data_IF_873190338709
#
_entry.id   IF_873190338709
#
_cell.length_a   1.000
_cell.length_b   1.000
_cell.length_c   1.000
_cell.angle_alpha   90.00
_cell.angle_beta   90.00
_cell.angle_gamma   90.00
#
_symmetry.space_group_name_H-M   'P 1'
#
loop_
_entity.id
_entity.type
_entity.pdbx_description
1 polymer ?
#
# COMPACT_ATOMS: atom_id res chain seq x y z
N UNK A 1 -29.90 -7.44 14.28
CA UNK A 1 -29.87 -8.20 12.95
C UNK A 1 -28.32 -8.38 11.78
N UNK A 2 -28.00 -9.27 11.87
CA UNK A 2 -26.98 -9.85 10.52
C UNK A 2 -27.27 -8.72 9.54
N UNK A 3 -26.13 -7.67 9.07
CA UNK A 3 -26.04 -6.57 8.00
C UNK A 3 -25.77 -7.86 6.91
N UNK A 4 -24.20 -8.49 7.32
CA UNK A 4 -23.60 -9.21 6.55
C UNK A 4 -23.38 -10.33 7.04
N UNK A 5 -23.47 -11.81 5.74
CA UNK A 5 -23.20 -13.01 5.86
C UNK A 5 -21.82 -13.06 6.41
N UNK A 6 -21.09 -14.13 6.97
CA UNK A 6 -19.69 -14.73 7.35
C UNK A 6 -19.13 -14.91 6.18
N UNK A 7 -18.00 -14.90 5.92
CA UNK A 7 -17.60 -15.13 4.94
C UNK A 7 -16.47 -16.19 4.99
N UNK A 8 -16.62 -17.38 4.10
CA UNK A 8 -16.64 -18.84 3.92
C UNK A 8 -15.10 -18.72 3.59
N UNK A 9 -14.36 -19.94 4.30
CA UNK A 9 -12.92 -20.16 4.33
C UNK A 9 -12.95 -20.77 2.11
N UNK A 10 -12.30 -20.06 1.36
CA UNK A 10 -12.35 -20.24 0.11
C UNK A 10 -10.95 -19.82 -0.59
N UNK A 11 -10.24 -20.26 -1.71
CA UNK A 11 -9.59 -20.06 -2.58
C UNK A 11 -9.23 -18.79 -2.72
N UNK A 12 -10.28 -17.89 -2.31
CA UNK A 12 -10.22 -16.64 -2.82
C UNK A 12 -9.56 -15.95 -0.92
N UNK A 13 -9.80 -16.36 -0.42
CA UNK A 13 -8.98 -16.25 1.31
C UNK A 13 -8.27 -16.89 1.39
N UNK A 14 -7.25 -17.49 0.68
CA UNK A 14 -6.67 -18.53 1.33
C UNK A 14 -4.74 -17.87 0.41
N UNK A 15 -4.59 -16.73 1.07
CA UNK A 15 -3.55 -15.51 0.99
C UNK A 15 -2.54 -15.23 2.35
N UNK A 16 -1.55 -15.40 2.21
CA UNK A 16 -0.36 -14.82 2.92
C UNK A 16 -0.77 -13.80 4.05
N UNK A 17 -1.82 -12.56 3.61
CA UNK A 17 -2.13 -11.13 3.75
C UNK A 17 -3.20 -11.59 4.86
N UNK A 18 -4.12 -12.39 4.10
CA UNK A 18 -5.60 -12.62 4.81
C UNK A 18 -4.41 -13.95 5.80
N UNK A 19 -3.96 -14.68 5.86
CA UNK A 19 -3.46 -15.35 6.75
C UNK A 19 -2.87 -14.38 8.11
N UNK A 20 -2.22 -13.47 7.63
CA UNK A 20 -1.73 -12.34 8.76
C UNK A 20 -2.73 -11.91 9.60
N UNK A 21 -4.04 -11.60 9.00
CA UNK A 21 -5.43 -10.80 9.16
C UNK A 21 -6.21 -12.24 10.21
N UNK A 22 -5.82 -13.49 9.87
CA UNK A 22 -6.83 -14.33 11.23
C UNK A 22 -5.53 -14.86 11.82
N UNK A 23 -4.29 -14.99 11.39
CA UNK A 23 -3.39 -14.80 13.01
C UNK A 23 -3.03 -13.84 13.88
N UNK A 24 -3.56 -12.65 13.39
CA UNK A 24 -3.60 -11.26 14.50
C UNK A 24 -4.83 -11.68 15.07
N UNK A 25 -5.89 -11.77 14.64
CA UNK A 25 -7.45 -11.94 15.13
C UNK A 25 -8.13 -10.68 14.69
N UNK A 26 -7.58 -9.78 13.38
CA UNK A 26 -8.08 -8.86 13.07
C UNK A 26 -9.40 -9.33 12.04
N UNK A 27 -8.86 -10.67 11.31
CA UNK A 27 -10.35 -11.42 10.29
C UNK A 27 -11.52 -11.67 11.55
N UNK A 28 -10.84 -12.26 12.52
CA UNK A 28 -12.24 -13.03 13.80
C UNK A 28 -12.91 -11.14 14.08
N UNK A 29 -12.78 -10.15 14.11
CA UNK A 29 -12.55 -8.63 13.96
C UNK A 29 -13.61 -8.17 13.31
N UNK A 30 -13.51 -8.46 11.91
CA UNK A 30 -14.21 -8.52 11.05
C UNK A 30 -15.26 -9.21 10.77
N UNK A 31 -15.55 -10.79 10.73
CA UNK A 31 -16.53 -11.65 11.03
C UNK A 31 -17.46 -11.13 12.32
N UNK A 32 -16.91 -11.20 13.20
CA UNK A 32 -18.00 -10.42 14.31
C UNK A 32 -18.73 -9.32 14.08
N UNK A 33 -17.68 -8.40 13.90
CA UNK A 33 -18.63 -6.90 13.31
C UNK A 33 -19.65 -7.29 12.17
N UNK A 34 -19.45 -8.18 11.62
CA UNK A 34 -20.19 -8.45 10.77
C UNK A 34 -21.84 -9.10 10.99
N UNK A 35 -21.05 -9.88 11.88
CA UNK A 35 -22.79 -10.97 12.63
C UNK A 35 -23.21 -10.02 13.26
N UNK A 36 -22.58 -9.17 14.67
CA UNK A 36 -23.01 -8.71 15.59
C UNK A 36 -23.49 -7.07 16.01
N UNK A 37 -22.82 -6.41 14.63
CA UNK A 37 -22.08 -4.96 14.31
C UNK A 37 -21.59 -4.36 15.65
N UNK A 38 -20.86 -4.77 16.29
CA UNK A 38 -19.95 -4.22 17.56
C UNK A 38 -18.69 -5.14 17.38
N UNK A 39 -17.98 -3.89 18.02
CA UNK A 39 -16.72 -3.84 18.21
C UNK A 39 -16.46 -4.97 19.00
N UNK A 40 -15.06 -5.79 18.75
CA UNK A 40 -15.02 -6.71 20.15
C UNK A 40 -13.65 -6.41 21.22
N UNK A 41 -13.65 -7.44 22.33
CA UNK A 41 -12.13 -6.41 23.17
C UNK A 41 -11.53 -6.94 22.83
N UNK A 42 -10.78 -7.78 21.42
CA UNK A 42 -9.78 -7.88 20.86
C UNK A 42 -9.26 -6.68 19.85
N UNK A 43 -10.50 -5.83 19.71
CA UNK A 43 -10.30 -4.44 18.81
C UNK A 43 -9.94 -3.54 19.41
N UNK A 44 -10.08 -3.47 21.04
CA UNK A 44 -9.62 -2.51 22.12
C UNK A 44 -7.81 -2.86 22.09
N UNK A 45 -7.66 -4.02 22.46
CA UNK A 45 -6.71 -4.39 22.90
C UNK A 45 -5.21 -4.16 21.34
N UNK A 46 -5.94 -4.00 20.28
CA UNK A 46 -5.14 -3.86 19.17
C UNK A 46 -4.81 -2.22 19.23
N UNK A 47 -5.97 -1.62 19.27
CA UNK A 47 -5.72 0.00 19.74
C UNK A 47 -5.06 0.15 20.59
N UNK A 48 -5.10 -0.30 22.30
CA UNK A 48 -4.27 0.08 23.39
C UNK A 48 -2.60 -0.36 23.33
N UNK A 49 -2.11 -1.51 22.09
CA UNK A 49 -0.85 -2.20 21.79
C UNK A 49 -0.27 -0.97 20.63
N UNK A 50 -1.20 -0.49 19.72
CA UNK A 50 -0.57 0.87 18.74
C UNK A 50 -0.32 1.72 19.33
N UNK A 51 -1.09 2.65 20.29
CA UNK A 51 -1.22 3.79 21.39
C UNK A 51 -0.06 3.80 21.74
N UNK A 52 0.11 2.91 22.63
CA UNK A 52 1.39 2.75 23.67
C UNK A 52 2.91 2.65 22.11
N UNK A 53 2.50 1.60 21.71
CA UNK A 53 4.24 1.90 20.02
C UNK A 53 4.29 3.46 19.82
N UNK A 54 3.24 3.78 19.06
CA UNK A 54 3.57 5.09 17.92
C UNK A 54 3.12 6.54 18.67
N UNK A 55 2.46 6.70 19.73
CA UNK A 55 2.05 7.64 20.57
C UNK A 55 3.41 8.53 20.61
N UNK A 56 4.45 7.37 21.37
CA UNK A 56 6.12 8.42 21.98
C UNK A 56 6.63 8.35 20.65
N UNK A 57 6.53 7.44 19.84
CA UNK A 57 7.46 7.61 18.41
C UNK A 57 6.62 9.00 17.92
N UNK A 58 5.37 8.94 17.47
CA UNK A 58 5.23 10.06 16.30
C UNK A 58 5.54 11.53 17.53
N UNK A 59 5.25 11.45 18.56
CA UNK A 59 5.47 12.67 19.59
C UNK A 59 7.47 13.50 19.18
N UNK A 60 8.40 12.00 19.53
CA UNK A 60 9.67 11.90 19.28
C UNK A 60 10.10 12.16 17.58
N UNK A 61 9.45 11.57 16.84
CA UNK A 61 9.64 11.65 16.02
C UNK A 61 9.71 13.67 14.88
N UNK A 62 8.86 13.85 15.56
CA UNK A 62 8.06 15.45 15.41
C UNK A 62 9.26 16.45 16.43
N UNK A 63 9.87 16.06 17.43
CA UNK A 63 10.48 16.94 18.55
C UNK A 63 12.06 16.63 17.93
N UNK A 64 12.50 15.55 17.17
CA UNK A 64 13.77 15.31 16.17
C UNK A 64 14.39 16.28 15.79
N UNK A 65 13.70 16.78 14.81
CA UNK A 65 14.71 17.99 13.90
C UNK A 65 14.69 19.29 14.59
N UNK A 66 14.08 19.61 15.93
CA UNK A 66 14.48 20.92 16.57
C UNK A 66 15.37 20.80 17.67
N UNK A 67 15.97 19.03 18.20
CA UNK A 67 17.36 18.96 19.14
C UNK A 67 18.18 17.96 18.30
N UNK A 68 18.33 18.14 17.52
CA UNK A 68 19.60 17.07 16.73
C UNK A 68 20.64 17.97 16.08
N UNK A 69 21.52 18.31 16.36
CA UNK A 69 22.77 18.27 15.81
C UNK A 69 23.09 16.78 15.05
N UNK A 70 22.65 17.47 13.97
CA UNK A 70 23.13 15.89 12.67
C UNK A 70 23.64 16.32 11.32
N UNK A 71 24.59 15.36 10.96
CA UNK A 71 24.92 15.19 9.61
C UNK A 71 23.97 15.38 8.45
N UNK A 72 24.11 15.63 7.41
CA UNK A 72 23.64 15.42 6.00
C UNK A 72 22.69 14.35 6.05
N UNK A 73 23.52 13.50 6.50
CA UNK A 73 22.91 11.53 6.69
C UNK A 73 21.98 11.73 7.70
N UNK A 74 22.17 12.29 8.73
CA UNK A 74 21.19 12.07 9.99
C UNK A 74 19.71 13.05 10.03
N UNK A 75 20.53 14.37 8.87
CA UNK A 75 18.95 15.08 8.59
C UNK A 75 18.01 14.55 7.99
N UNK A 76 18.42 13.38 7.17
CA UNK A 76 17.94 13.00 6.07
C UNK A 76 16.94 11.58 6.71
N UNK A 77 17.25 11.04 7.93
CA UNK A 77 17.02 10.23 9.22
C UNK A 77 15.49 10.62 9.46
N UNK A 78 15.93 12.25 10.37
CA UNK A 78 15.21 12.74 10.80
C UNK A 78 14.11 13.15 9.69
N UNK A 79 13.77 13.16 8.86
CA UNK A 79 12.60 13.80 7.54
C UNK A 79 12.00 12.77 7.13
N UNK A 80 13.08 11.43 6.93
CA UNK A 80 12.13 10.21 6.51
C UNK A 80 10.98 9.46 7.40
N UNK A 81 11.59 9.48 8.58
CA UNK A 81 10.92 8.81 9.52
C UNK A 81 9.61 9.17 10.68
N UNK A 82 10.15 10.94 10.34
CA UNK A 82 8.10 11.15 10.68
C UNK A 82 7.36 11.21 9.58
N UNK A 83 7.71 10.27 8.69
CA UNK A 83 7.16 10.54 7.49
C UNK A 83 6.50 9.01 7.33
N UNK A 84 7.44 7.86 7.49
CA UNK A 84 7.04 7.17 7.74
C UNK A 84 6.23 6.56 8.76
N UNK A 85 6.53 7.11 10.00
CA UNK A 85 5.92 6.85 11.07
C UNK A 85 4.20 7.15 11.08
N UNK A 86 4.06 8.92 10.06
CA UNK A 86 2.69 9.26 9.76
C UNK A 86 2.13 8.64 8.77
N UNK A 87 2.27 7.58 8.23
CA UNK A 87 1.37 6.65 7.18
C UNK A 87 1.10 5.77 7.88
N UNK A 88 2.13 4.95 8.75
CA UNK A 88 1.49 4.07 10.21
C UNK A 88 0.17 4.55 10.33
N UNK A 89 0.35 5.70 11.07
CA UNK A 89 -0.71 6.07 12.17
C UNK A 89 -1.91 6.02 11.26
N UNK A 90 -1.93 6.96 9.99
CA UNK A 90 -3.50 6.89 8.92
C UNK A 90 -3.67 5.77 8.65
N UNK A 91 -2.94 4.74 8.39
CA UNK A 91 -3.36 2.79 8.35
C UNK A 91 -3.69 2.62 9.16
N UNK A 92 -3.47 3.18 10.47
CA UNK A 92 -4.22 2.57 11.63
C UNK A 92 -5.91 3.22 11.69
N UNK A 93 -5.29 4.38 11.57
CA UNK A 93 -6.91 5.05 11.78
C UNK A 93 -7.81 4.79 10.86
N UNK A 94 -7.77 4.39 9.42
CA UNK A 94 -8.10 3.78 8.58
C UNK A 94 -8.65 2.23 9.00
N UNK A 95 -8.14 1.50 9.57
CA UNK A 95 -8.66 0.38 10.01
C UNK A 95 -9.32 0.37 11.32
N UNK A 96 -9.51 1.13 12.10
CA UNK A 96 -10.27 1.84 13.08
C UNK A 96 -11.20 2.55 12.87
N UNK A 97 -11.03 3.66 12.25
CA UNK A 97 -12.79 4.31 11.96
C UNK A 97 -13.20 3.54 10.93
N UNK A 98 -12.63 2.94 9.81
CA UNK A 98 -13.14 2.67 8.47
C UNK A 98 -14.07 1.08 8.89
N UNK A 99 -13.81 0.95 10.02
CA UNK A 99 -14.12 -1.02 10.34
C UNK A 99 -15.69 -1.63 9.28
N UNK A 100 -16.77 -0.72 9.20
CA UNK A 100 -17.73 -0.71 8.58
C UNK A 100 -17.66 -0.90 6.98
N UNK A 101 -16.70 0.23 6.46
CA UNK A 101 -16.77 0.43 5.36
C UNK A 101 -16.24 -0.69 4.34
N UNK A 102 -14.86 -1.38 5.34
CA UNK A 102 -14.21 -2.29 4.86
C UNK A 102 -15.33 -3.85 5.22
N UNK A 103 -15.61 -4.05 6.14
CA UNK A 103 -16.70 -5.24 6.39
C UNK A 103 -17.78 -5.21 5.05
N UNK A 104 -18.25 -3.59 4.18
CA UNK A 104 -18.92 -3.96 3.17
C UNK A 104 -17.40 -4.41 1.77
N UNK A 105 -17.04 -3.91 1.96
CA UNK A 105 -15.73 -3.85 0.63
C UNK A 105 -15.92 -5.36 0.81
N UNK A 106 -15.30 -6.35 1.67
CA UNK A 106 -15.16 -7.54 1.70
C UNK A 106 -15.73 -8.42 1.58
N UNK A 107 -16.82 -7.97 0.69
CA UNK A 107 -17.97 -8.62 0.01
C UNK A 107 -17.49 -9.31 -0.68
N UNK A 108 -16.48 -8.65 -1.83
CA UNK A 108 -15.46 -8.83 -3.22
C UNK A 108 -15.16 -10.22 -2.89
N UNK A 109 -14.62 -10.80 -1.62
CA UNK A 109 -14.26 -11.82 -1.60
C UNK A 109 -15.17 -13.50 -1.52
N UNK A 110 -16.40 -13.25 -1.74
CA UNK A 110 -17.35 -14.32 -2.41
C UNK A 110 -17.55 -14.10 -3.51
N UNK A 111 -17.73 -15.99 -4.13
CA UNK A 111 -17.71 -16.12 -5.23
C UNK A 111 -19.25 -15.70 -5.93
N UNK A 112 -20.19 -15.71 -4.96
CA UNK A 112 -21.32 -15.60 -5.92
C UNK A 112 -21.53 -13.67 -5.33
N UNK A 113 -20.79 -13.03 -5.59
CA UNK A 113 -20.71 -11.86 -5.38
C UNK A 113 -21.60 -11.07 -6.24
N UNK A 114 -21.21 -11.62 -7.64
CA UNK A 114 -22.18 -11.42 -9.30
C UNK A 114 -23.38 -12.30 -8.94
N UNK A 115 -24.75 -11.73 -8.87
CA UNK A 115 -25.97 -12.49 -9.64
C UNK A 115 -26.38 -12.75 -10.42
N UNK A 116 -25.83 -12.13 -11.42
CA UNK A 116 -26.08 -12.02 -13.07
C UNK A 116 -24.74 -13.25 -13.76
N UNK A 117 -24.13 -13.79 -13.27
CA UNK A 117 -23.86 -15.00 -13.57
C UNK A 117 -24.45 -16.47 -14.14
N UNK A 118 -25.04 -16.52 -15.44
CA UNK A 118 -25.78 -17.51 -15.51
C UNK A 118 -24.69 -19.20 -15.54
N UNK A 119 -25.39 -20.05 -14.95
CA UNK A 119 -24.66 -21.58 -14.63
C UNK A 119 -23.48 -21.86 -15.72
N UNK A 120 -23.84 -21.65 -16.86
CA UNK A 120 -23.11 -21.84 -18.01
C UNK A 120 -21.73 -21.62 -17.82
N UNK A 121 -21.53 -19.82 -17.35
CA UNK A 121 -20.58 -19.35 -16.77
C UNK A 121 -19.76 -19.58 -15.52
N UNK A 122 -20.11 -20.30 -14.98
CA UNK A 122 -20.08 -20.02 -12.86
C UNK A 122 -18.00 -20.58 -13.11
N UNK A 123 -18.23 -21.63 -14.24
CA UNK A 123 -16.82 -22.35 -14.35
C UNK A 123 -15.92 -20.97 -14.74
N UNK A 124 -15.92 -20.26 -15.77
CA UNK A 124 -15.15 -19.35 -16.34
C UNK A 124 -14.99 -18.50 -15.41
N UNK A 125 -16.37 -17.84 -14.56
CA UNK A 125 -16.08 -16.63 -13.43
C UNK A 125 -15.14 -16.73 -12.68
N UNK A 126 -15.45 -18.67 -12.14
CA UNK A 126 -14.56 -18.97 -11.11
C UNK A 126 -13.56 -19.06 -11.41
N UNK A 127 -12.53 -19.20 -13.15
CA UNK A 127 -11.67 -19.40 -12.61
C UNK A 127 -10.73 -17.79 -13.17
N UNK A 128 -11.30 -16.88 -13.84
CA UNK A 128 -11.38 -15.17 -13.90
C UNK A 128 -10.65 -14.64 -11.91
N UNK A 129 -11.71 -15.28 -11.32
CA UNK A 129 -11.22 -14.45 -10.14
C UNK A 129 -10.38 -15.84 -9.30
N UNK A 130 -10.38 -16.67 -9.84
CA UNK A 130 -9.17 -17.69 -8.85
C UNK A 130 -7.72 -17.09 -9.30
N UNK A 131 -7.65 -16.80 -10.98
CA UNK A 131 -6.45 -16.43 -10.89
C UNK A 131 -6.24 -14.93 -10.45
N UNK A 132 -7.00 -14.48 -10.68
CA UNK A 132 -7.13 -12.53 -9.83
C UNK A 132 -6.68 -12.89 -8.39
N UNK A 133 -7.12 -13.93 -7.81
CA UNK A 133 -6.76 -14.37 -6.54
C UNK A 133 -4.84 -14.60 -6.13
N UNK A 134 -4.52 -15.42 -7.45
CA UNK A 134 -3.40 -15.99 -7.32
C UNK A 134 -2.20 -14.65 -7.97
N UNK A 135 -2.63 -13.86 -8.68
CA UNK A 135 -2.09 -12.53 -9.31
C UNK A 135 -1.97 -11.84 -8.02
N UNK A 136 -3.01 -11.42 -6.99
CA UNK A 136 -2.86 -10.74 -5.71
C UNK A 136 -2.12 -11.28 -5.10
N UNK A 137 -2.09 -12.52 -4.51
CA UNK A 137 -1.39 -13.43 -3.56
C UNK A 137 0.45 -12.97 -3.95
N UNK A 138 0.96 -13.24 -5.22
CA UNK A 138 1.79 -13.21 -6.28
C UNK A 138 2.13 -11.56 -5.89
N UNK A 139 1.49 -10.55 -5.82
CA UNK A 139 2.08 -9.02 -5.26
C UNK A 139 2.38 -8.91 -4.30
N UNK A 140 1.30 -9.09 -3.29
CA UNK A 140 1.21 -8.98 -2.09
C UNK A 140 2.59 -9.54 -1.15
N UNK A 141 2.45 -10.98 -1.30
CA UNK A 141 3.77 -11.46 -1.47
C UNK A 141 5.19 -10.42 -2.06
N UNK A 142 5.45 -9.75 -2.70
CA UNK A 142 6.89 -9.51 -3.13
C UNK A 142 6.49 -8.41 -2.38
N UNK A 143 5.30 -7.72 -1.92
CA UNK A 143 5.42 -6.72 -1.08
C UNK A 143 6.20 -6.98 0.64
N UNK A 144 5.16 -8.13 0.68
CA UNK A 144 5.46 -8.45 2.52
C UNK A 144 7.03 -8.81 2.19
N UNK A 145 7.62 -9.66 1.43
CA UNK A 145 8.98 -10.04 1.28
C UNK A 145 9.88 -8.89 1.51
N UNK A 146 9.65 -7.47 0.41
CA UNK A 146 10.69 -6.40 0.36
C UNK A 146 10.78 -5.04 1.86
N UNK A 147 9.59 -5.56 2.15
CA UNK A 147 9.30 -5.32 3.94
C UNK A 147 9.79 -5.89 4.79
N UNK A 148 10.07 -6.67 4.84
CA UNK A 148 10.30 -7.93 5.49
C UNK A 148 12.38 -7.72 5.55
N UNK A 149 12.41 -7.29 4.41
CA UNK A 149 13.98 -7.80 3.94
C UNK A 149 14.14 -5.73 4.60
N UNK A 150 13.34 -5.18 4.35
CA UNK A 150 13.57 -3.52 4.38
C UNK A 150 13.54 -3.56 5.99
N UNK A 151 12.54 -3.92 6.74
CA UNK A 151 12.60 -3.70 8.40
C UNK A 151 14.11 -4.44 9.12
N UNK A 152 13.98 -6.28 8.61
CA UNK A 152 15.11 -6.57 8.82
C UNK A 152 16.50 -5.61 9.42
N UNK A 153 16.97 -5.50 7.81
CA UNK A 153 17.86 -4.97 7.30
C UNK A 153 18.12 -3.13 8.02
N UNK A 154 17.08 -2.74 8.50
CA UNK A 154 17.16 -1.17 9.42
C UNK A 154 17.66 -1.48 11.06
N UNK A 155 16.77 -3.09 11.18
CA UNK A 155 16.98 -2.97 12.48
C UNK A 155 18.19 -3.50 13.12
N UNK A 156 18.81 -4.62 11.86
CA UNK A 156 19.85 -5.03 12.62
C UNK A 156 21.72 -4.34 12.21
N UNK A 157 21.08 -3.49 11.00
CA UNK A 157 22.10 -2.67 10.71
C UNK A 157 23.02 -1.64 11.65
N UNK A 158 22.02 -1.18 12.45
CA UNK A 158 22.78 -0.44 13.91
C UNK A 158 23.45 -1.31 14.64
N UNK A 159 22.76 -2.53 14.63
CA UNK A 159 23.54 -3.33 15.89
C UNK A 159 25.14 -3.96 15.73
N UNK A 160 25.35 -4.35 14.10
CA UNK A 160 26.83 -4.52 13.45
C UNK A 160 27.66 -3.50 13.67
N UNK A 161 26.52 -2.38 13.65
CA UNK A 161 27.56 -0.53 13.36
C UNK A 161 28.11 -0.63 15.08
N UNK A 162 27.22 -1.13 15.97
CA UNK A 162 27.47 -0.40 17.39
C UNK A 162 29.01 -0.84 18.10
N UNK A 163 29.53 -0.57 19.05
CA UNK A 163 30.62 -0.70 19.61
C UNK A 163 30.73 -2.03 20.73
N UNK A 164 29.48 -2.15 21.28
CA UNK A 164 28.87 -3.51 22.13
C UNK A 164 29.25 -5.02 21.04
N UNK A 165 28.71 -4.96 19.58
CA UNK A 165 28.78 -6.20 19.10
C UNK A 165 30.62 -6.39 18.42
N UNK A 166 31.09 -4.99 18.11
CA UNK A 166 32.48 -4.91 17.68
C UNK A 166 33.68 -5.69 19.21
N UNK A 167 33.05 -5.20 20.10
CA UNK A 167 34.40 -5.70 20.87
C UNK A 167 33.58 -7.52 21.32
N UNK A 168 32.36 -7.69 22.21
CA UNK A 168 32.23 -8.91 22.17
C UNK A 168 31.61 -9.85 20.84
N UNK A 169 31.58 -9.69 20.10
CA UNK A 169 31.85 -10.30 19.00
C UNK A 169 33.26 -10.83 18.40
N UNK A 170 34.08 -9.79 18.12
CA UNK A 170 34.82 -9.71 17.77
C UNK A 170 35.25 -9.00 16.19
N UNK A 171 33.98 -8.85 15.57
CA UNK A 171 33.90 -8.69 14.21
C UNK A 171 33.92 -6.84 14.00
N UNK A 172 35.38 -6.78 13.33
CA UNK A 172 35.85 -5.63 13.13
C UNK A 172 35.35 -5.44 11.57
N UNK A 173 34.29 -4.80 12.36
CA UNK A 173 33.41 -4.41 10.78
C UNK A 173 33.35 -2.57 10.48
N UNK A 174 34.28 -2.21 9.67
CA UNK A 174 33.98 -1.08 8.82
C UNK A 174 34.13 0.45 9.96
N UNK A 175 35.68 1.00 10.45
CA UNK A 175 36.31 1.74 10.56
C UNK A 175 35.12 3.19 10.87
N UNK A 176 35.03 3.26 12.24
CA UNK A 176 34.70 4.50 12.71
C UNK A 176 34.04 4.33 14.25
N UNK A 177 34.69 4.97 15.58
CA UNK A 177 34.12 4.67 16.67
C UNK A 177 32.60 5.92 16.50
N UNK A 178 31.79 5.11 16.10
CA UNK A 178 29.98 6.00 15.99
C UNK A 178 29.82 5.92 17.52
N UNK A 179 29.48 6.80 18.31
CA UNK A 179 28.61 6.73 19.54
C UNK A 179 27.14 6.67 18.95
N UNK A 180 26.85 5.37 20.00
CA UNK A 180 25.26 4.97 19.61
C UNK A 180 24.83 4.87 18.52
N UNK A 181 24.44 3.77 17.65
CA UNK A 181 23.78 3.99 16.47
C UNK A 181 22.20 3.92 16.77
N UNK A 182 21.87 4.25 16.71
CA UNK A 182 19.75 4.52 16.69
C UNK A 182 19.02 4.13 15.65
N UNK A 183 17.80 3.18 16.17
CA UNK A 183 17.50 2.39 14.77
C UNK A 183 16.81 3.95 13.82
N UNK A 184 15.89 4.35 14.35
CA UNK A 184 15.29 5.57 14.00
C UNK A 184 15.93 6.89 14.30
N UNK A 185 17.00 6.63 15.22
CA UNK A 185 17.37 8.63 15.13
C UNK A 185 16.28 9.63 15.52
N UNK A 186 15.46 9.10 16.44
CA UNK A 186 14.68 10.40 17.09
C UNK A 186 15.36 11.26 18.51
N UNK A 187 15.29 11.89 18.40
CA UNK A 187 15.19 12.77 20.32
C UNK A 187 14.64 12.07 21.34
N UNK A 188 15.10 12.13 22.48
CA UNK A 188 14.50 11.40 23.48
C UNK A 188 15.08 12.31 24.90
N UNK A 189 14.36 12.89 25.65
CA UNK A 189 14.21 13.24 26.54
C UNK A 189 15.31 12.72 28.19
N UNK A 190 15.90 11.39 27.17
CA UNK A 190 16.54 11.37 28.64
C UNK A 190 17.98 11.02 28.22
N UNK A 191 19.19 10.89 28.71
CA UNK A 191 20.46 10.54 28.26
C UNK A 191 20.79 9.36 28.30
N UNK A 192 20.37 8.75 26.83
CA UNK A 192 20.39 7.36 26.30
C UNK A 192 21.78 6.42 26.11
N UNK A 193 22.76 7.58 26.03
CA UNK A 193 24.24 6.98 25.71
C UNK A 193 24.31 5.86 26.56
N UNK A 194 23.91 5.98 28.01
CA UNK A 194 24.15 5.15 28.94
C UNK A 194 23.60 3.81 29.47
N UNK A 195 24.09 2.37 29.87
CA UNK A 195 23.82 1.33 30.05
C UNK A 195 22.54 1.89 31.52
N UNK A 196 21.15 1.11 31.49
CA UNK A 196 20.87 0.49 30.92
C UNK A 196 19.86 0.73 30.17
N UNK A 197 20.08 2.41 29.64
CA UNK A 197 18.29 3.20 29.06
C UNK A 197 18.82 2.79 27.76
N UNK A 198 19.82 2.57 27.21
CA UNK A 198 20.15 2.33 25.70
C UNK A 198 19.46 0.81 25.03
N UNK A 199 19.77 -0.05 25.97
CA UNK A 199 19.06 -0.97 25.71
C UNK A 199 17.46 -1.22 25.64
N UNK A 200 16.89 -0.44 25.81
CA UNK A 200 15.41 0.24 26.43
C UNK A 200 15.03 0.78 25.69
N UNK A 201 16.09 1.82 24.78
CA UNK A 201 15.24 2.51 23.70
C UNK A 201 15.61 1.58 22.48
N UNK A 202 16.18 0.88 22.76
CA UNK A 202 16.67 -0.06 21.10
C UNK A 202 15.60 -1.05 21.10
N UNK A 203 15.33 -1.67 22.33
CA UNK A 203 13.83 -2.79 22.15
C UNK A 203 12.96 -1.49 21.82
N UNK A 204 12.34 -0.91 22.52
CA UNK A 204 11.67 0.11 22.27
C UNK A 204 11.67 0.12 20.95
N UNK A 205 12.38 0.82 19.81
CA UNK A 205 12.38 0.72 18.56
C UNK A 205 12.26 -0.08 17.54
N UNK A 206 12.64 -0.97 18.33
CA UNK A 206 12.89 -2.44 17.34
C UNK A 206 11.22 -3.19 17.69
N UNK A 207 10.85 -3.06 18.49
CA UNK A 207 9.60 -3.48 18.90
C UNK A 207 8.66 -2.63 17.90
N UNK A 208 8.43 -1.06 18.01
CA UNK A 208 7.47 -0.63 17.25
C UNK A 208 8.10 -0.73 15.58
N UNK A 209 9.56 -1.00 15.03
CA UNK A 209 8.96 -1.20 13.61
C UNK A 209 8.71 -2.49 13.35
N UNK A 210 9.00 -3.09 13.81
CA UNK A 210 8.62 -4.26 13.65
C UNK A 210 6.65 -4.76 13.79
N UNK A 211 6.26 -4.17 14.77
CA UNK A 211 4.57 -3.34 14.57
C UNK A 211 4.89 -2.44 13.10
N UNK A 212 5.00 -1.66 12.77
CA UNK A 212 4.63 -0.88 11.97
C UNK A 212 4.87 -1.98 10.42
N UNK A 213 6.38 -2.66 10.67
CA UNK A 213 6.03 -3.58 9.45
C UNK A 213 5.20 -4.52 9.06
N UNK A 214 4.67 -5.08 10.24
CA UNK A 214 3.19 -5.25 10.33
C UNK A 214 2.15 -4.96 9.94
N UNK A 215 1.68 -3.67 10.33
CA UNK A 215 0.43 -3.33 9.78
C UNK A 215 0.45 -2.66 8.41
N UNK A 216 1.75 -2.25 8.05
CA UNK A 216 1.99 -1.82 6.59
C UNK A 216 1.85 -2.84 5.69
N UNK A 217 1.96 -4.36 6.05
CA UNK A 217 2.30 -5.26 5.39
C UNK A 217 0.90 -5.68 5.06
N UNK A 218 -0.05 -5.93 6.19
CA UNK A 218 -1.39 -6.23 6.50
C UNK A 218 -2.60 -5.47 5.47
N UNK A 219 -2.05 -4.10 5.67
CA UNK A 219 -3.12 -3.25 4.86
C UNK A 219 -3.25 -2.84 3.63
N UNK A 220 -1.85 -2.97 2.93
CA UNK A 220 -1.14 -2.84 1.76
C UNK A 220 -1.59 -3.83 1.14
N UNK A 221 -1.23 -5.73 1.73
CA UNK A 221 -1.72 -6.89 1.43
C UNK A 221 -3.37 -6.26 1.10
N UNK A 222 -4.24 -6.22 1.62
CA UNK A 222 -5.30 -6.11 1.95
C UNK A 222 -6.20 -5.15 0.49
N UNK A 223 -5.43 -4.04 0.35
CA UNK A 223 -5.72 -2.93 -0.77
C UNK A 223 -5.93 -3.75 -2.05
N UNK A 224 -4.41 -4.13 -2.19
CA UNK A 224 -4.13 -5.20 -3.32
C UNK A 224 -4.73 -6.07 -3.42
N UNK A 225 -5.28 -6.71 -2.86
CA UNK A 225 -6.44 -8.42 -2.98
C UNK A 225 -7.65 -7.17 -3.38
N UNK A 226 -8.10 -6.38 -2.75
CA UNK A 226 -9.41 -5.77 -2.76
C UNK A 226 -9.82 -4.83 -4.71
N UNK A 227 -8.64 -4.31 -4.61
CA UNK A 227 -8.40 -3.58 -6.10
C UNK A 227 -8.34 -4.72 -7.34
N UNK A 228 -7.67 -6.09 -7.02
CA UNK A 228 -7.67 -6.87 -8.12
C UNK A 228 -8.97 -7.40 -7.95
N UNK A 229 -9.45 -8.38 -7.33
CA UNK A 229 -10.81 -9.01 -7.13
C UNK A 229 -11.75 -7.84 -7.82
N UNK A 230 -11.70 -6.34 -7.72
CA UNK A 230 -13.00 -5.29 -8.27
C UNK A 230 -13.12 -5.56 -9.59
N UNK A 231 -11.00 -5.46 -10.16
CA UNK A 231 -11.27 -5.68 -11.48
C UNK A 231 -11.50 -7.11 -11.82
N UNK A 232 -11.22 -8.22 -11.35
CA UNK A 232 -11.55 -9.43 -11.99
C UNK A 232 -12.89 -9.67 -12.09
N UNK A 233 -14.13 -9.05 -10.64
CA UNK A 233 -15.43 -9.15 -11.28
C UNK A 233 -16.01 -7.97 -12.32
N UNK A 234 -15.21 -6.96 -12.61
CA UNK A 234 -15.63 -5.79 -13.96
C UNK A 234 -15.23 -6.69 -15.01
N UNK A 235 -13.72 -7.90 -15.06
CA UNK A 235 -13.58 -8.51 -16.20
C UNK A 235 -14.73 -9.53 -16.42
N UNK A 236 -15.13 -10.57 -15.68
CA UNK A 236 -16.63 -11.46 -15.58
C UNK A 236 -18.01 -10.90 -15.94
N UNK A 237 -17.66 -9.19 -15.79
CA UNK A 237 -19.08 -8.93 -16.46
C UNK A 237 -18.79 -8.43 -18.13
N UNK A 238 -17.53 -7.70 -17.93
CA UNK A 238 -16.74 -7.81 -19.93
C UNK A 238 -17.39 -8.76 -20.60
N UNK A 239 -17.10 -10.36 -20.38
CA UNK A 239 -16.96 -11.42 -20.22
C UNK A 239 -18.44 -11.43 -21.10
N UNK A 240 -19.51 -10.83 -19.52
CA UNK A 240 -20.80 -11.90 -19.68
C UNK A 240 -21.27 -10.76 -20.99
N UNK A 241 -21.21 -9.52 -21.04
CA UNK A 241 -21.34 -8.71 -22.51
C UNK A 241 -21.09 -9.21 -23.74
N UNK A 242 -20.16 -10.00 -23.55
CA UNK A 242 -19.16 -10.68 -25.13
C UNK A 242 -20.35 -11.96 -25.52
N UNK A 243 -20.50 -12.89 -24.42
CA UNK A 243 -21.41 -13.98 -24.26
C UNK A 243 -23.41 -13.38 -24.96
N UNK A 244 -23.49 -11.92 -24.62
CA UNK A 244 -24.85 -11.18 -25.12
C UNK A 244 -24.61 -11.40 -26.78
N UNK A 245 -23.34 -11.13 -27.15
CA UNK A 245 -22.98 -11.36 -28.51
C UNK A 245 -23.35 -12.53 -29.39
N UNK A 246 -23.17 -13.39 -28.95
CA UNK A 246 -23.02 -14.56 -29.33
C UNK A 246 -24.17 -15.70 -29.13
N UNK A 247 -24.82 -15.09 -28.18
CA UNK A 247 -26.44 -15.77 -28.02
C UNK A 247 -27.48 -15.16 -29.08
N UNK A 248 -28.06 -16.26 -29.86
CA UNK A 248 -29.17 -15.65 -31.15
C UNK A 248 -30.32 -15.01 -30.51
N UNK A 249 -30.15 -13.25 -30.13
CA UNK A 249 -31.38 -12.90 -29.73
C UNK A 249 -32.43 -12.59 -29.10
N UNK A 250 -31.93 -13.94 -28.41
CA UNK A 250 -32.62 -13.94 -26.67
C UNK A 250 -32.34 -12.75 -25.64
N UNK A 251 -31.97 -11.67 -25.75
CA UNK A 251 -31.60 -11.09 -24.29
C UNK A 251 -33.17 -10.69 -23.81
N UNK A 252 -33.33 -11.64 -22.54
CA UNK A 252 -34.22 -10.94 -21.39
C UNK A 252 -33.78 -10.17 -21.02
N UNK A 253 -35.28 -8.69 -21.05
CA UNK A 253 -34.59 -7.78 -20.62
C UNK A 253 -34.45 -7.91 -18.71
N UNK A 254 -35.07 -9.13 -18.25
CA UNK A 254 -34.77 -9.28 -16.83
C UNK A 254 -33.02 -9.65 -16.83
N UNK A 255 -32.61 -10.44 -17.49
CA UNK A 255 -31.19 -10.38 -17.17
C UNK A 255 -30.58 -9.30 -16.99
N UNK A 256 -30.12 -8.57 -18.24
CA UNK A 256 -29.84 -7.22 -18.45
C UNK A 256 -30.12 -5.92 -17.01
N UNK A 257 -31.57 -5.87 -16.64
CA UNK A 257 -31.42 -5.50 -15.46
C UNK A 257 -30.70 -6.37 -13.89
N UNK A 258 -30.53 -7.58 -13.67
CA UNK A 258 -29.58 -7.87 -12.84
C UNK A 258 -28.14 -7.96 -13.24
N UNK A 259 -27.73 -8.12 -14.53
CA UNK A 259 -26.43 -7.12 -14.76
C UNK A 259 -26.18 -5.60 -14.23
N UNK A 260 -27.12 -4.93 -14.26
CA UNK A 260 -26.87 -3.59 -14.07
C UNK A 260 -26.85 -3.57 -12.81
N UNK A 261 -28.03 -3.96 -11.82
CA UNK A 261 -27.59 -4.35 -10.34
C UNK A 261 -26.47 -4.50 -10.04
N UNK A 262 -26.30 -5.49 -10.52
CA UNK A 262 -24.62 -5.66 -10.42
C UNK A 262 -23.57 -5.03 -10.86
N UNK A 263 -23.77 -3.95 -11.77
CA UNK A 263 -22.90 -3.23 -11.87
C UNK A 263 -22.98 -1.69 -11.00
N UNK A 264 -23.99 -1.67 -10.44
CA UNK A 264 -24.17 -0.32 -9.32
C UNK A 264 -23.84 -0.84 -8.57
N UNK A 265 -23.78 -2.08 -7.92
CA UNK A 265 -23.03 -2.93 -6.36
C UNK A 265 -21.22 -2.75 -6.68
N UNK A 266 -20.64 -3.18 -7.92
CA UNK A 266 -19.52 -2.59 -8.05
C UNK A 266 -19.25 -1.39 -8.01
N UNK A 267 -19.87 -0.56 -8.55
CA UNK A 267 -19.68 0.88 -8.84
C UNK A 267 -19.52 1.98 -7.29
N UNK A 268 -20.67 1.57 -6.21
CA UNK A 268 -20.67 1.28 -4.72
C UNK A 268 -19.63 1.04 -3.71
N UNK A 269 -19.38 -0.22 -4.33
CA UNK A 269 -18.35 -0.91 -3.32
C UNK A 269 -16.61 -0.01 -4.15
N UNK A 270 -16.72 0.03 -5.39
CA UNK A 270 -15.50 1.47 -5.62
C UNK A 270 -15.48 2.80 -5.38
N UNK A 271 -16.82 3.19 -4.84
CA UNK A 271 -16.91 4.33 -4.18
C UNK A 271 -16.18 4.55 -2.95
N UNK A 272 -16.67 3.31 -1.85
CA UNK A 272 -16.48 2.97 -0.78
C UNK A 272 -15.00 2.69 -0.53
N UNK A 273 -14.46 1.91 -1.63
CA UNK A 273 -12.85 2.09 -1.56
C UNK A 273 -12.12 3.07 -1.50
N UNK A 274 -12.79 3.88 -2.67
CA UNK A 274 -12.02 5.37 -2.77
C UNK A 274 -11.92 5.77 -1.60
N UNK A 275 -13.32 5.83 -0.97
CA UNK A 275 -13.43 6.94 0.40
C UNK A 275 -12.59 6.44 1.44
N UNK A 276 -12.63 5.37 1.79
CA UNK A 276 -11.71 4.70 2.45
C UNK A 276 -10.66 4.64 2.52
N UNK A 277 -9.51 4.08 1.01
CA UNK A 277 -8.00 4.24 0.99
C UNK A 277 -7.77 5.16 0.52
N UNK A 278 -7.81 6.58 -0.14
CA UNK A 278 -7.83 7.84 -1.19
C UNK A 278 -6.92 8.37 -0.21
N UNK A 279 -7.04 8.44 1.24
CA UNK A 279 -6.47 9.35 1.87
C UNK A 279 -4.91 8.64 2.10
N UNK A 280 -4.86 7.36 2.45
CA UNK A 280 -3.75 6.75 2.52
C UNK A 280 -3.11 6.10 0.50
N UNK A 281 -3.45 6.20 -0.03
CA UNK A 281 -2.86 5.83 -1.20
C UNK A 281 -2.15 7.27 -1.81
N UNK A 282 -3.05 8.67 -1.34
CA UNK A 282 -2.18 9.88 -2.07
C UNK A 282 -1.22 9.95 -0.85
N UNK A 283 -1.25 9.56 0.59
CA UNK A 283 -0.15 10.09 1.04
C UNK A 283 1.10 9.00 0.92
N UNK A 284 0.92 7.46 0.69
CA UNK A 284 1.55 6.83 0.20
C UNK A 284 2.44 7.21 -1.07
N UNK A 285 2.21 7.65 -2.07
CA UNK A 285 2.51 8.16 -3.45
C UNK A 285 3.26 9.46 -3.06
N UNK A 286 2.83 10.13 -2.03
CA UNK A 286 3.38 11.86 -1.81
C UNK A 286 4.16 11.71 -1.22
N UNK A 287 4.55 10.63 -0.56
CA UNK A 287 5.84 9.90 0.43
C UNK A 287 6.71 9.64 0.19
N UNK A 288 6.21 8.95 -0.73
CA UNK A 288 6.93 7.55 -1.89
C UNK A 288 8.28 8.67 -2.97
N UNK A 289 7.45 9.41 -3.35
CA UNK A 289 8.10 10.49 -4.34
C UNK A 289 8.59 11.25 -3.40
N UNK A 290 8.97 11.74 -2.37
CA UNK A 290 9.99 12.41 -1.41
C UNK A 290 11.02 11.31 -0.93
N UNK A 291 10.44 10.24 -0.46
CA UNK A 291 11.50 9.03 -0.15
C UNK A 291 12.27 8.64 -1.34
N UNK A 292 11.70 8.29 -2.71
CA UNK A 292 12.61 8.43 -3.76
C UNK A 292 13.44 9.36 -4.00
N UNK A 293 13.15 10.71 -3.99
CA UNK A 293 13.89 12.05 -3.93
C UNK A 293 15.11 11.72 -3.38
N UNK A 294 15.33 11.42 -1.91
CA UNK A 294 16.32 11.41 -0.81
C UNK A 294 17.00 10.13 -0.83
N UNK A 295 16.27 9.15 -1.46
CA UNK A 295 17.15 8.03 -1.39
C UNK A 295 18.31 8.09 -2.69
N UNK A 296 17.64 8.23 -3.51
CA UNK A 296 18.62 8.72 -4.70
C UNK A 296 19.46 9.60 -4.64
N UNK A 297 19.07 10.68 -3.67
CA UNK A 297 19.68 11.64 -3.44
C UNK A 297 21.32 11.50 -2.93
N UNK A 298 21.17 10.23 -1.39
CA UNK A 298 21.63 9.81 -0.80
C UNK A 298 22.56 8.99 -1.36
N UNK A 299 22.25 8.13 -2.27
CA UNK A 299 22.96 7.15 -3.11
C UNK A 299 23.93 7.78 -3.66
N UNK A 300 23.62 8.73 -4.46
CA UNK A 300 24.57 9.82 -5.21
C UNK A 300 25.77 9.68 -4.15
N UNK A 301 25.29 10.65 -3.18
CA UNK A 301 26.70 11.42 -2.51
C UNK A 301 27.37 10.57 -1.62
N UNK A 302 26.67 9.34 -0.82
CA UNK A 302 27.77 8.15 -0.36
C UNK A 302 28.67 7.16 -1.36
N UNK A 303 27.70 6.81 -2.65
CA UNK A 303 29.14 6.65 -3.73
C UNK A 303 30.29 7.42 -3.65
N UNK A 304 30.19 8.83 -3.88
CA UNK A 304 31.26 10.05 -4.02
C UNK A 304 31.85 9.35 -2.49
N UNK A 305 31.62 9.64 -1.82
CA UNK A 305 32.04 9.31 -0.01
C UNK A 305 32.88 8.03 -0.05
N UNK A 306 32.67 6.87 -0.93
CA UNK A 306 32.76 5.41 -0.44
C UNK A 306 32.47 4.83 0.46
N UNK A 307 30.92 5.24 1.18
CA UNK A 307 30.69 4.68 2.35
C UNK A 307 30.20 3.61 1.48
N UNK A 308 30.09 2.59 1.81
CA UNK A 308 29.45 1.51 0.90
C UNK A 308 28.40 0.82 1.97
N UNK A 309 28.88 1.19 3.14
CA UNK A 309 27.27 0.24 3.82
C UNK A 309 26.08 1.31 4.26
N UNK A 310 26.36 2.86 3.79
CA UNK A 310 25.62 3.55 3.70
C UNK A 310 24.85 3.20 2.54
N UNK A 311 25.69 3.75 1.55
CA UNK A 311 24.91 2.85 -0.11
C UNK A 311 23.97 2.00 0.08
N UNK A 312 24.67 1.21 0.39
CA UNK A 312 23.35 -0.37 0.77
C UNK A 312 22.26 -0.24 1.41
N UNK A 313 22.70 0.87 2.67
CA UNK A 313 21.21 1.06 3.17
C UNK A 313 20.11 1.65 2.11
N UNK A 314 20.63 3.02 1.62
CA UNK A 314 19.84 3.81 0.65
C UNK A 314 19.20 3.00 -0.46
N UNK A 315 19.86 2.24 -0.89
CA UNK A 315 19.46 0.93 -2.58
C UNK A 315 18.35 0.19 -1.72
N UNK A 316 18.66 -0.47 -0.45
CA UNK A 316 17.59 -1.42 0.36
C UNK A 316 16.85 -0.49 -0.13
N UNK A 317 16.12 0.63 0.68
CA UNK A 317 14.90 1.45 0.93
C UNK A 317 14.70 2.02 -0.32
N UNK A 318 15.54 2.22 -1.75
CA UNK A 318 14.90 2.59 -3.00
C UNK A 318 14.46 1.49 -3.28
N UNK A 319 14.89 0.38 -3.30
CA UNK A 319 14.00 -0.92 -4.29
C UNK A 319 12.39 -1.32 -3.47
N UNK A 320 12.44 -1.45 -2.23
CA UNK A 320 11.45 -1.12 -1.47
C UNK A 320 10.42 0.05 -1.89
N UNK A 321 10.64 1.30 -1.98
CA UNK A 321 9.68 2.33 -2.53
C UNK A 321 9.14 2.28 -3.72
N UNK A 322 10.35 1.54 -4.76
CA UNK A 322 9.85 1.35 -5.99
C UNK A 322 8.84 0.19 -6.73
N UNK A 323 9.27 -1.02 -5.57
CA UNK A 323 8.25 -1.54 -5.72
C UNK A 323 6.60 -1.50 -4.95
N UNK A 324 7.03 -1.14 -4.21
CA UNK A 324 5.83 0.10 -3.63
C UNK A 324 4.43 0.93 -4.66
N UNK A 325 5.55 1.80 -5.10
CA UNK A 325 4.67 2.52 -6.31
C UNK A 325 4.58 2.40 -7.18
N UNK A 326 5.30 1.11 -7.78
CA UNK A 326 5.14 0.33 -8.99
C UNK A 326 3.94 -0.15 -9.02
N UNK A 327 3.68 -1.67 -7.91
CA UNK A 327 2.62 -2.02 -7.36
C UNK A 327 1.39 -1.10 -7.29
N UNK A 328 1.14 -0.21 -6.97
CA UNK A 328 0.04 0.67 -7.00
C UNK A 328 -0.19 1.31 -8.36
N UNK A 329 0.51 1.84 -8.94
CA UNK A 329 0.21 2.04 -10.22
C UNK A 329 -0.01 0.85 -11.39
N UNK A 330 0.25 -0.55 -11.08
CA UNK A 330 -0.32 -1.14 -11.88
C UNK A 330 -1.60 -1.75 -11.70
N UNK A 331 -1.69 -1.84 -10.39
CA UNK A 331 -3.05 -2.41 -10.29
C UNK A 331 -4.44 -1.43 -10.29
N UNK A 332 -3.99 0.04 -10.24
CA UNK A 332 -4.49 1.45 -10.32
C UNK A 332 -4.99 1.43 -11.78
N UNK A 333 -3.64 1.03 -13.12
CA UNK A 333 -3.66 0.82 -14.41
C UNK A 333 -5.06 0.01 -14.73
N UNK A 334 -4.43 -1.19 -13.73
CA UNK A 334 -5.14 -2.38 -14.79
C UNK A 334 -6.58 -2.46 -14.79
N UNK A 335 -7.38 -1.69 -13.23
CA UNK A 335 -8.97 -1.34 -12.97
C UNK A 335 -9.03 -0.23 -13.53
N UNK A 336 -8.60 0.78 -14.20
CA UNK A 336 -9.22 1.70 -14.79
C UNK A 336 -9.17 1.40 -16.33
N UNK A 337 -8.03 0.65 -16.70
CA UNK A 337 -8.13 -0.24 -18.40
C UNK A 337 -9.29 -1.11 -18.70
N UNK A 338 -10.07 -2.03 -17.34
CA UNK A 338 -10.93 -2.86 -17.43
C UNK A 338 -11.51 -2.09 -17.41
N UNK A 339 -11.93 -0.84 -16.67
CA UNK A 339 -13.18 -0.41 -16.71
C UNK A 339 -13.62 0.52 -17.88
N UNK A 340 -12.74 0.63 -18.56
CA UNK A 340 -13.23 1.75 -19.88
C UNK A 340 -13.30 0.37 -20.71
N UNK A 341 -13.03 -0.75 -20.77
CA UNK A 341 -13.20 -1.62 -21.95
C UNK A 341 -14.52 -2.05 -21.67
N UNK A 342 -15.36 -1.97 -20.41
CA UNK A 342 -16.61 -2.57 -20.44
C UNK A 342 -17.48 -1.56 -21.11
N UNK A 343 -17.17 -0.44 -20.99
CA UNK A 343 -18.00 0.21 -22.16
C UNK A 343 -18.21 -0.18 -23.68
N UNK A 344 -16.65 -0.21 -24.12
CA UNK A 344 -16.46 -0.46 -25.39
C UNK A 344 -17.03 -2.63 -25.91
N UNK A 345 -17.10 -3.26 -24.96
CA UNK A 345 -17.52 -4.15 -24.99
C UNK A 345 -19.41 -4.10 -25.23
N UNK A 346 -19.68 -3.14 -24.27
CA UNK A 346 -21.31 -2.92 -24.19
C UNK A 346 -21.68 -2.09 -25.66
N UNK A 347 -20.94 -1.57 -26.35
CA UNK A 347 -21.08 -1.07 -27.16
C UNK A 347 -21.16 -1.96 -28.45
N UNK A 348 -20.06 -3.26 -28.69
CA UNK A 348 -19.61 -4.11 -28.99
C UNK A 348 -20.93 -4.92 -29.79
N UNK A 349 -21.64 -5.01 -28.78
CA UNK A 349 -22.87 -5.76 -28.38
C UNK A 349 -23.88 -5.15 -29.13
N UNK A 350 -24.37 -6.12 -30.01
CA UNK A 350 -25.93 -6.48 -31.21
C UNK A 350 -27.02 -5.66 -30.66
N UNK A 351 -26.56 -4.30 -30.18
CA UNK A 351 -27.45 -3.97 -29.00
C UNK A 351 -28.96 -3.48 -30.24
N UNK A 352 -28.44 -3.13 -31.58
CA UNK A 352 -29.33 -2.46 -32.50
C UNK A 352 -29.99 -3.37 -32.87
N UNK A 353 -30.18 -4.86 -32.78
CA UNK A 353 -30.76 -5.80 -33.06
C UNK A 353 -32.38 -6.29 -32.02
N UNK A 354 -31.91 -5.30 -30.72
CA UNK A 354 -32.93 -5.62 -29.75
C UNK A 354 -34.04 -4.37 -29.72
N UNK A 355 -34.73 -4.88 -28.76
CA UNK A 355 -36.02 -4.03 -28.47
C UNK A 355 -35.83 -2.66 -28.26
N UNK A 356 -36.73 -1.74 -28.50
CA UNK A 356 -36.49 -0.56 -28.35
C UNK A 356 -36.36 -0.38 -26.40
N UNK A 357 -37.23 -0.92 -25.49
CA UNK A 357 -36.98 -0.93 -24.09
C UNK A 357 -35.18 -1.37 -23.71
N UNK A 358 -34.95 -2.50 -24.08
CA UNK A 358 -33.47 -2.73 -23.59
C UNK A 358 -32.76 -1.56 -24.54
N UNK A 359 -32.26 -1.23 -25.73
CA UNK A 359 -31.68 -1.03 -26.37
C UNK A 359 -31.48 0.64 -25.57
N UNK A 360 -32.59 1.46 -25.19
CA UNK A 360 -32.57 2.47 -24.46
C UNK A 360 -31.84 2.34 -22.88
N UNK A 361 -32.10 0.84 -21.80
CA UNK A 361 -31.18 0.76 -20.84
C UNK A 361 -29.87 0.78 -21.08
N UNK A 362 -29.44 0.11 -22.25
CA UNK A 362 -27.81 -0.89 -22.54
C UNK A 362 -27.10 0.90 -22.94
N UNK A 363 -27.95 1.62 -23.82
CA UNK A 363 -27.33 3.01 -23.61
C UNK A 363 -27.03 4.02 -22.69
N UNK A 364 -28.03 4.15 -21.55
CA UNK A 364 -27.75 4.51 -20.12
C UNK A 364 -26.34 3.63 -19.38
N UNK A 365 -26.28 2.08 -19.14
CA UNK A 365 -25.50 1.71 -19.44
C UNK A 365 -23.79 2.24 -19.97
N UNK A 366 -23.60 2.09 -21.21
CA UNK A 366 -22.70 2.84 -22.05
C UNK A 366 -22.43 4.51 -21.75
N UNK A 367 -23.27 5.48 -21.43
CA UNK A 367 -22.94 6.69 -20.81
C UNK A 367 -22.45 6.89 -19.57
N UNK A 368 -22.73 5.59 -18.40
CA UNK A 368 -22.09 5.31 -16.87
C UNK A 368 -20.58 4.61 -17.22
N UNK A 369 -20.58 3.89 -18.14
CA UNK A 369 -19.14 3.25 -18.51
C UNK A 369 -17.94 3.97 -18.89
N UNK A 370 -18.47 5.61 -19.07
CA UNK A 370 -17.32 6.74 -19.58
C UNK A 370 -16.75 6.52 -18.89
N UNK A 371 -17.58 6.71 -17.14
CA UNK A 371 -16.85 6.93 -16.13
C UNK A 371 -15.79 5.99 -15.56
N UNK A 372 -14.75 5.76 -15.95
CA UNK A 372 -13.41 4.78 -15.59
C UNK A 372 -14.03 4.77 -13.76
N UNK A 373 -13.43 3.52 -13.42
CA UNK A 373 -13.80 2.98 -12.05
C UNK A 373 -12.01 3.31 -11.65
N UNK A 374 -11.41 4.30 -11.45
CA UNK A 374 -9.64 4.42 -11.38
C UNK A 374 -9.70 5.10 -9.70
N UNK A 375 -8.59 4.39 -9.53
CA UNK A 375 -7.75 4.90 -8.20
C UNK A 375 -7.68 6.19 -8.30
N UNK A 376 -7.69 7.38 -7.31
CA UNK A 376 -7.50 8.55 -7.72
C UNK A 376 -5.95 8.85 -6.66
N UNK A 377 -5.60 9.88 -7.23
CA UNK A 377 -4.81 10.78 -6.16
C UNK A 377 -4.90 11.93 -6.12
N UNK A 378 -5.36 12.18 -4.56
CA UNK A 378 -5.97 13.39 -4.22
C UNK A 378 -7.30 13.94 -4.48
N UNK A 379 -8.49 12.81 -5.27
CA UNK A 379 -9.58 12.82 -5.58
C UNK A 379 -9.12 13.51 -7.50
N UNK A 380 -8.29 13.78 -7.69
CA UNK A 380 -8.23 14.49 -9.06
C UNK A 380 -7.44 13.48 -9.93
N UNK A 381 -6.37 13.29 -9.28
CA UNK A 381 -5.96 12.80 -10.69
C UNK A 381 -5.72 10.87 -10.89
N UNK A 382 -5.71 10.24 -11.77
CA UNK A 382 -6.04 8.63 -11.99
C UNK A 382 -4.29 8.32 -11.34
N UNK A 383 -4.08 7.19 -11.06
CA UNK A 383 -3.16 6.10 -10.92
C UNK A 383 -3.03 5.23 -11.45
N UNK A 384 -2.30 5.60 -12.24
CA UNK A 384 -1.97 4.50 -13.71
C UNK A 384 -0.53 4.91 -13.93
N UNK A 385 -0.12 3.71 -15.22
CA UNK A 385 1.20 4.06 -15.42
C UNK A 385 2.10 5.20 -16.02
N UNK A 386 1.48 6.26 -16.29
CA UNK A 386 1.62 7.16 -16.63
C UNK A 386 1.80 7.87 -15.54
N UNK A 387 1.24 8.14 -14.27
CA UNK A 387 1.46 8.57 -12.85
C UNK A 387 2.88 8.23 -12.43
N UNK A 388 2.86 6.89 -12.33
CA UNK A 388 4.34 6.14 -12.26
C UNK A 388 5.86 6.82 -13.23
N UNK A 389 5.40 7.03 -14.26
CA UNK A 389 6.73 7.87 -15.25
C UNK A 389 7.02 9.49 -14.48
N UNK A 390 5.73 9.47 -14.58
CA UNK A 390 5.76 11.10 -14.09
C UNK A 390 6.55 10.81 -12.56
N UNK A 391 6.07 9.99 -11.70
CA UNK A 391 6.60 10.12 -10.58
C UNK A 391 8.56 9.60 -10.60
N UNK A 392 8.77 8.61 -11.16
CA UNK A 392 10.29 8.34 -11.48
C UNK A 392 11.31 9.42 -12.13
N UNK A 393 10.61 10.14 -13.02
CA UNK A 393 10.90 11.47 -13.84
C UNK A 393 11.65 12.46 -13.03
N UNK A 394 10.15 12.72 -11.99
CA UNK A 394 10.39 14.02 -11.39
C UNK A 394 11.23 13.58 -10.44
N UNK A 395 11.12 12.54 -9.79
CA UNK A 395 12.38 12.35 -8.41
C UNK A 395 14.02 12.08 -8.92
N UNK A 396 13.98 11.63 -10.13
CA UNK A 396 15.48 11.27 -10.77
C UNK A 396 16.07 13.09 -11.03
N UNK A 397 15.00 13.86 -11.68
CA UNK A 397 15.46 14.95 -11.81
C UNK A 397 15.65 15.94 -10.48
N UNK A 398 14.96 15.53 -9.62
CA UNK A 398 14.97 16.73 -8.44
C UNK A 398 16.62 16.27 -7.89
N UNK A 399 16.45 14.86 -7.82
CA UNK A 399 17.58 14.24 -6.54
C UNK A 399 18.90 14.74 -7.27
N UNK A 400 19.22 15.37 -8.94
CA UNK A 400 20.30 14.91 -9.80
C UNK A 400 20.46 16.68 -9.56
N UNK A 401 19.57 17.28 -9.90
CA UNK A 401 19.72 18.80 -9.12
C UNK A 401 20.47 19.09 -7.98
N UNK A 402 19.71 18.61 -6.73
CA UNK A 402 19.97 18.33 -5.63
C UNK A 402 21.78 18.34 -5.33
N UNK A 403 21.81 17.00 -5.76
CA UNK A 403 23.34 16.72 -5.82
C UNK A 403 24.27 17.79 -6.65
N UNK A 404 23.80 18.03 -7.50
CA UNK A 404 24.98 19.17 -8.44
C UNK A 404 24.91 20.41 -7.32
N UNK A 405 23.71 20.63 -7.00
CA UNK A 405 24.45 22.14 -5.70
C UNK A 405 24.49 21.94 -4.47
N UNK A 406 25.13 20.86 -4.22
CA UNK A 406 25.78 20.38 -2.79
C UNK A 406 26.94 20.07 -3.49
N UNK A 407 27.79 19.97 -4.46
CA UNK A 407 28.96 19.54 -5.08
C UNK A 407 29.25 20.74 -5.56
N UNK A 408 28.55 21.76 -5.67
CA UNK A 408 29.24 23.55 -5.83
C UNK A 408 29.46 23.69 -4.63
N UNK A 409 28.67 24.07 -3.53
CA UNK A 409 28.50 24.65 -2.73
C UNK A 409 30.15 23.74 -1.97
N UNK A 410 30.18 22.92 -2.00
CA UNK A 410 31.66 21.87 -1.53
C UNK A 410 32.94 21.93 -2.23
N UNK A 411 32.94 22.57 -3.54
CA UNK A 411 33.69 23.07 -4.24
C UNK A 411 34.33 24.75 -3.94
N UNK A 412 33.22 25.63 -3.94
CA UNK A 412 33.42 26.67 -3.28
C UNK A 412 34.00 26.90 -2.11
N UNK A 413 33.87 26.30 -0.89
CA UNK A 413 34.42 25.90 0.35
C UNK A 413 35.86 25.68 0.55
N UNK A 414 35.94 24.36 -0.27
CA UNK A 414 37.70 24.45 -0.80
C UNK A 414 38.22 25.06 -1.32
N UNK A 415 37.60 26.30 -2.49
CA UNK A 415 38.46 27.17 -3.27
C UNK A 415 38.48 28.44 -1.94
N UNK A 416 37.56 28.79 -0.99
CA UNK A 416 37.80 29.56 0.03
C UNK A 416 38.71 29.57 1.03
N UNK A 417 38.84 28.48 1.63
CA UNK A 417 40.02 27.94 2.17
C UNK A 417 41.15 27.84 1.99
N UNK A 418 41.40 28.12 0.46
CA UNK A 418 42.66 27.75 -0.31
C UNK A 418 43.24 29.02 -0.36
N UNK A 419 42.45 29.80 -0.38
CA UNK A 419 42.94 31.60 -0.59
C UNK A 419 42.81 32.32 0.96
#
# INVERSE_FOLDING_TARGET
>A
MSRYGKIEDDELVNSIDIWYLKRSGLWEVFNHYREHGVRNRRFTLWKIITLILFVPIGFFSLCGPFFTETDLEGMTLVILNPMTSSQTVIKFAILWYGIETQCRVLELFKRDFLTCVPPSMQAKASEILTKAAKKANKLANLGILTDVITVSFWNILPLLRSEYFRIELGITAFGTPLRHNKILGFWYPVDYDETPYVQFVYCYEFLSCVWAGFVIALLEGLVIHLVILLTANIKVMHHLLEELKTSNGTLNSETLLTYIKDHQKLVKISNDMRNLYNMMITMELSTGLIILIITIFNFFLSSGNGDLVIMFKFMVYLMYTLVEVTVYCYIGSDLETTSEDLGFAAYSSQWYKVGKKFRKTLQMLMVRTRYSLALKFGRMYPINLMALTNILQTAYSTSMLLYRATSQDEQKEEAQILM
#
